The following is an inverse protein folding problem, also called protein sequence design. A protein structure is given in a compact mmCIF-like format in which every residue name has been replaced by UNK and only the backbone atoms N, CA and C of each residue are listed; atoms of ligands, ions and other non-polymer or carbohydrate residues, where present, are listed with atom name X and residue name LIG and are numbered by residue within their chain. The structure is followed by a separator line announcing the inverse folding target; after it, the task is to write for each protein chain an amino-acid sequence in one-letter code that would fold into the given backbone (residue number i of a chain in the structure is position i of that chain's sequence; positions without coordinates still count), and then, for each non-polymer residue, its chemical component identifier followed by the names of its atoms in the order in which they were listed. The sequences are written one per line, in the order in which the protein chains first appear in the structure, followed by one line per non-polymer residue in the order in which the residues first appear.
data_IF_006089804033
#
_entry.id   IF_006089804033
#
_cell.length_a   1.000
_cell.length_b   1.000
_cell.length_c   1.000
_cell.angle_alpha   90.00
_cell.angle_beta   90.00
_cell.angle_gamma   90.00
#
_symmetry.space_group_name_H-M   'P 1'
#
loop_
_entity.id
_entity.type
_entity.pdbx_description
1 polymer ?
#
# COMPACT_ATOMS: atom_id res chain seq x y z
N UNK A 1 20.03 -4.36 24.04
CA UNK A 1 21.14 -4.71 22.76
C UNK A 1 20.80 -3.44 22.02
N UNK A 2 22.05 -2.83 21.70
CA UNK A 2 22.26 -2.14 20.66
C UNK A 2 22.21 -2.66 19.29
N UNK A 3 22.22 -1.56 18.28
CA UNK A 3 22.84 -1.60 16.92
C UNK A 3 23.95 -2.12 16.69
N UNK A 4 24.90 -3.03 15.69
CA UNK A 4 25.37 -3.07 15.32
C UNK A 4 26.42 -3.32 14.37
N UNK A 5 27.14 -3.22 13.25
CA UNK A 5 27.84 -3.13 11.91
C UNK A 5 28.68 -2.02 11.36
N UNK A 6 29.17 -1.88 10.37
CA UNK A 6 29.40 -0.89 9.72
C UNK A 6 28.70 0.26 9.06
N UNK A 7 28.19 -0.77 7.45
CA UNK A 7 26.80 -0.29 7.19
C UNK A 7 27.00 0.37 5.88
N UNK A 8 28.09 -0.08 5.24
CA UNK A 8 29.03 0.51 3.87
C UNK A 8 27.71 0.45 2.62
N UNK A 9 27.02 -0.76 2.73
CA UNK A 9 25.96 -0.73 1.68
C UNK A 9 24.90 0.08 2.13
N UNK A 10 24.60 0.76 3.37
CA UNK A 10 23.19 2.00 3.86
C UNK A 10 22.04 0.74 3.98
N UNK A 11 22.27 -0.28 4.29
CA UNK A 11 21.03 -1.28 4.87
C UNK A 11 21.10 -1.81 6.34
N UNK A 12 20.00 -1.39 6.74
CA UNK A 12 19.87 -1.60 8.16
C UNK A 12 18.78 -3.24 8.24
N UNK A 13 19.55 -3.72 8.60
CA UNK A 13 18.62 -5.42 9.04
C UNK A 13 17.74 -5.12 10.16
N UNK A 14 16.51 -5.61 10.57
CA UNK A 14 15.77 -5.70 11.35
C UNK A 14 15.38 -7.02 11.67
N UNK A 15 15.79 -7.37 12.91
CA UNK A 15 14.79 -9.07 13.11
C UNK A 15 13.95 -8.65 14.26
N UNK A 16 13.51 -9.99 14.79
CA UNK A 16 12.43 -9.76 15.75
C UNK A 16 13.19 -9.44 17.18
N UNK A 17 13.88 -10.19 17.62
CA UNK A 17 14.87 -10.07 18.99
C UNK A 17 15.65 -10.89 19.13
N UNK A 18 16.45 -10.40 20.38
CA UNK A 18 17.83 -11.31 20.64
C UNK A 18 17.23 -12.43 20.94
N UNK A 19 17.94 -13.40 20.19
CA UNK A 19 17.75 -14.98 21.38
C UNK A 19 19.05 -15.46 22.34
N UNK A 20 19.00 -15.94 22.45
CA UNK A 20 19.91 -16.74 23.63
C UNK A 20 21.04 -16.06 23.76
N UNK A 21 21.77 -16.65 22.92
CA UNK A 21 23.29 -16.73 22.66
C UNK A 21 23.58 -14.96 21.96
N UNK A 22 22.82 -14.28 21.72
CA UNK A 22 22.58 -12.69 21.19
C UNK A 22 22.99 -11.97 22.43
N UNK A 23 21.66 -12.15 23.65
CA UNK A 23 21.75 -11.68 24.77
C UNK A 23 22.70 -11.63 25.62
N UNK A 24 23.63 -13.25 25.75
CA UNK A 24 25.02 -13.38 26.25
C UNK A 24 26.03 -12.71 25.74
N UNK A 25 26.37 -12.32 24.74
CA UNK A 25 26.99 -11.93 23.44
C UNK A 25 26.82 -10.86 23.21
N UNK A 26 25.94 -9.70 23.64
CA UNK A 26 25.37 -8.61 23.69
C UNK A 26 25.55 -8.00 21.88
N UNK A 27 25.48 -9.06 20.71
CA UNK A 27 25.64 -8.73 19.44
C UNK A 27 24.19 -9.32 18.74
N UNK A 28 23.95 -8.23 18.04
CA UNK A 28 22.71 -9.47 16.72
C UNK A 28 23.26 -10.30 16.11
N UNK A 29 22.22 -11.45 15.81
CA UNK A 29 22.45 -12.17 14.33
C UNK A 29 24.13 -13.14 14.57
N UNK A 30 23.94 -13.01 15.89
CA UNK A 30 25.16 -14.44 16.17
C UNK A 30 24.74 -15.81 16.06
N UNK A 31 23.93 -16.02 16.61
CA UNK A 31 23.22 -17.83 16.78
C UNK A 31 22.77 -18.30 15.34
N UNK A 32 22.16 -19.25 15.53
CA UNK A 32 21.83 -20.14 14.52
C UNK A 32 20.90 -19.30 13.33
N UNK A 33 20.22 -18.88 13.11
CA UNK A 33 19.41 -17.55 12.26
C UNK A 33 20.31 -16.89 11.63
N UNK A 34 21.23 -16.12 12.53
CA UNK A 34 21.64 -15.40 12.42
C UNK A 34 23.08 -15.96 11.32
N UNK A 35 23.75 -16.98 11.76
CA UNK A 35 24.53 -17.83 10.83
C UNK A 35 24.36 -18.20 9.98
N UNK A 36 23.07 -18.29 9.53
CA UNK A 36 22.08 -18.66 8.31
C UNK A 36 21.85 -17.50 7.42
N UNK A 37 21.75 -16.66 7.96
CA UNK A 37 21.81 -15.28 7.42
C UNK A 37 23.11 -14.62 6.63
N UNK A 38 24.30 -14.82 7.53
CA UNK A 38 25.76 -14.64 7.13
C UNK A 38 25.54 -15.87 5.80
N UNK A 39 25.65 -17.15 5.78
CA UNK A 39 25.75 -17.82 4.87
C UNK A 39 24.65 -17.89 3.32
N UNK A 40 23.56 -17.15 3.36
CA UNK A 40 22.74 -16.33 2.20
C UNK A 40 23.40 -15.06 2.04
N UNK A 41 24.01 -14.41 2.52
CA UNK A 41 24.71 -12.84 2.27
C UNK A 41 25.55 -13.61 1.39
N UNK A 42 26.53 -14.49 1.92
CA UNK A 42 27.75 -14.72 1.15
C UNK A 42 27.68 -15.49 -0.27
N UNK A 43 26.58 -16.06 -0.39
CA UNK A 43 25.88 -16.04 -2.14
C UNK A 43 25.53 -15.00 -3.20
N UNK A 44 25.26 -14.13 -2.40
CA UNK A 44 25.42 -12.91 -3.33
C UNK A 44 26.52 -11.68 -2.88
N UNK A 45 27.90 -12.47 -2.59
CA UNK A 45 28.87 -11.43 -2.31
C UNK A 45 28.69 -10.39 -1.12
N UNK A 46 27.86 -10.53 -0.13
CA UNK A 46 27.66 -8.94 0.98
C UNK A 46 28.09 -10.11 2.11
N UNK A 47 28.66 -9.05 3.12
CA UNK A 47 28.92 -9.76 4.64
C UNK A 47 28.26 -8.80 5.71
N UNK A 48 27.55 -9.25 6.14
CA UNK A 48 26.66 -8.57 7.21
C UNK A 48 26.86 -7.62 7.96
N UNK A 49 28.18 -8.14 8.90
CA UNK A 49 29.32 -6.68 9.68
C UNK A 49 29.31 -5.53 9.08
N UNK A 50 30.31 -5.48 7.76
CA UNK A 50 31.07 -4.45 7.20
C UNK A 50 29.64 -3.70 6.16
N UNK A 51 28.83 -4.77 5.78
CA UNK A 51 27.86 -3.97 4.60
C UNK A 51 26.51 -3.50 5.50
N UNK A 52 26.00 -4.26 5.79
CA UNK A 52 24.81 -3.77 6.35
C UNK A 52 25.02 -3.15 8.24
N UNK A 53 24.03 -2.11 8.76
CA UNK A 53 23.83 -2.13 9.84
C UNK A 53 23.01 -3.38 10.60
N UNK A 54 23.17 -3.80 11.97
CA UNK A 54 22.01 -4.47 12.64
C UNK A 54 21.44 -4.23 13.40
N UNK A 55 20.03 -4.68 13.62
CA UNK A 55 19.20 -4.33 15.10
C UNK A 55 17.70 -5.25 14.78
N UNK A 56 17.03 -5.31 15.82
CA UNK A 56 15.87 -5.62 15.84
C UNK A 56 14.96 -4.80 16.32
N UNK A 57 13.48 -5.65 16.45
CA UNK A 57 12.31 -4.93 16.54
C UNK A 57 12.58 -4.67 18.67
N UNK A 58 12.41 -5.78 18.93
CA UNK A 58 12.94 -5.33 20.13
C UNK A 58 14.74 -5.61 21.31
N UNK A 59 15.16 -4.96 21.91
CA UNK A 59 15.96 -4.47 22.23
C UNK A 59 16.65 -5.70 23.13
N UNK A 60 15.87 -6.06 23.90
CA UNK A 60 15.32 -6.92 24.94
C UNK A 60 14.88 -8.62 24.80
N UNK A 61 15.78 -9.56 24.95
CA UNK A 61 15.13 -10.79 24.86
C UNK A 61 13.70 -11.00 25.30
N UNK A 62 13.34 -11.89 24.77
CA UNK A 62 11.76 -12.23 25.31
C UNK A 62 11.84 -13.02 26.21
N UNK A 63 11.07 -13.43 27.50
CA UNK A 63 10.93 -14.74 28.25
C UNK A 63 10.90 -15.97 27.12
N UNK A 64 12.02 -16.78 27.52
CA UNK A 64 11.79 -18.61 26.50
C UNK A 64 12.18 -18.22 25.35
N UNK A 65 12.45 -16.88 24.78
CA UNK A 65 12.65 -16.98 23.13
C UNK A 65 10.71 -16.97 22.69
N UNK A 66 10.15 -16.19 23.16
CA UNK A 66 8.20 -16.40 23.07
C UNK A 66 8.48 -15.62 21.70
N UNK A 67 7.34 -15.21 20.65
CA UNK A 67 7.49 -14.46 19.95
C UNK A 67 6.53 -13.08 20.61
N UNK A 68 7.28 -12.07 20.12
CA UNK A 68 6.36 -10.76 20.76
C UNK A 68 4.76 -10.23 20.73
N UNK A 69 5.23 -10.11 21.62
CA UNK A 69 3.10 -9.62 21.14
C UNK A 69 3.45 -8.06 20.74
N UNK A 70 2.21 -7.64 20.38
CA UNK A 70 2.09 -6.08 19.23
C UNK A 70 2.45 -5.20 20.62
N UNK A 71 1.99 -4.90 21.70
CA UNK A 71 2.14 -4.11 23.12
C UNK A 71 3.77 -4.36 23.06
N UNK A 72 4.41 -4.94 23.36
CA UNK A 72 5.85 -5.19 23.44
C UNK A 72 6.34 -4.62 22.12
N UNK A 73 6.28 -5.06 21.17
CA UNK A 73 6.78 -4.21 19.53
C UNK A 73 6.55 -2.91 20.08
N UNK A 74 5.33 -1.99 20.19
CA UNK A 74 4.81 -1.00 20.14
C UNK A 74 5.77 0.01 21.00
N UNK A 75 5.89 -0.98 22.58
CA UNK A 75 7.00 0.26 23.45
C UNK A 75 8.19 0.29 23.06
N UNK A 76 8.81 -0.80 22.21
CA UNK A 76 10.13 -0.89 21.91
C UNK A 76 10.39 0.16 20.69
N UNK A 77 9.45 -0.33 19.70
CA UNK A 77 9.48 0.99 18.22
C UNK A 77 9.83 2.22 18.59
N UNK A 78 9.99 2.65 19.38
CA UNK A 78 10.93 4.56 18.88
C UNK A 78 12.27 4.12 19.26
N UNK A 79 12.49 2.93 20.03
CA UNK A 79 14.69 2.29 19.76
C UNK A 79 14.69 2.18 18.16
N UNK A 80 13.66 1.81 17.58
CA UNK A 80 14.19 1.31 16.31
C UNK A 80 13.95 2.40 15.31
N UNK A 81 12.78 3.63 15.53
CA UNK A 81 12.62 4.42 14.71
C UNK A 81 13.82 5.49 14.82
N UNK A 82 14.71 5.46 16.00
CA UNK A 82 15.48 6.16 16.31
C UNK A 82 17.01 5.78 15.80
N UNK A 83 16.66 4.16 15.76
CA UNK A 83 18.11 3.68 15.10
C UNK A 83 17.90 3.83 13.55
N UNK A 84 16.97 3.90 13.17
CA UNK A 84 16.84 4.39 11.53
C UNK A 84 17.05 5.99 11.37
N UNK A 85 16.37 6.83 11.92
CA UNK A 85 16.57 8.36 12.30
C UNK A 85 18.54 8.57 12.20
N UNK A 86 18.79 8.06 12.86
CA UNK A 86 20.63 7.93 13.60
C UNK A 86 21.57 7.63 12.33
N UNK A 87 21.35 6.47 11.48
CA UNK A 87 21.86 5.79 10.69
C UNK A 87 21.55 6.00 8.61
N UNK A 88 20.39 6.56 8.82
CA UNK A 88 20.13 7.04 7.70
C UNK A 88 19.69 6.10 6.46
N UNK A 89 19.38 4.44 6.69
CA UNK A 89 19.92 3.72 6.11
C UNK A 89 18.97 3.96 4.52
N UNK A 90 19.39 3.52 3.37
CA UNK A 90 18.68 3.51 1.92
C UNK A 90 17.31 2.36 2.19
N UNK A 91 17.88 1.37 2.57
CA UNK A 91 17.57 0.36 2.95
C UNK A 91 17.15 -0.50 4.11
N UNK A 92 15.65 -0.97 4.88
CA UNK A 92 15.62 -1.13 5.96
C UNK A 92 15.20 -2.57 5.27
N UNK A 93 15.90 -3.71 5.30
CA UNK A 93 15.67 -5.21 5.15
C UNK A 93 15.21 -6.02 6.22
N UNK A 94 13.89 -5.85 6.71
CA UNK A 94 13.19 -6.45 7.75
C UNK A 94 11.94 -8.19 7.30
N UNK A 95 13.00 -8.87 9.06
CA UNK A 95 12.79 -9.96 8.48
C UNK A 95 11.93 -10.75 9.83
N UNK A 96 11.11 -11.27 8.85
CA UNK A 96 9.69 -11.52 9.93
C UNK A 96 8.62 -10.13 9.81
N UNK A 97 7.59 -11.19 10.91
CA UNK A 97 6.11 -10.41 10.90
C UNK A 97 6.16 -9.29 12.26
N UNK A 98 6.97 -9.90 13.17
CA UNK A 98 7.13 -8.96 14.25
C UNK A 98 8.11 -7.43 13.83
N UNK A 99 9.37 -7.55 13.18
CA UNK A 99 9.92 -6.49 12.25
C UNK A 99 9.03 -5.87 11.47
N UNK A 100 8.56 -6.68 10.80
CA UNK A 100 7.37 -5.90 9.81
C UNK A 100 6.56 -4.99 10.58
N UNK A 101 5.86 -5.20 11.41
CA UNK A 101 4.86 -4.81 12.13
C UNK A 101 5.76 -3.44 13.22
N UNK A 102 6.80 -3.63 13.87
CA UNK A 102 7.59 -2.57 14.04
C UNK A 102 8.11 -1.22 13.07
N UNK A 103 8.09 -1.76 12.14
CA UNK A 103 8.40 -1.08 10.73
C UNK A 103 7.46 -0.24 9.91
N UNK A 104 6.02 -0.42 10.08
CA UNK A 104 5.23 -0.46 8.58
C UNK A 104 3.72 0.22 9.62
N UNK A 105 4.17 0.01 10.74
CA UNK A 105 2.61 0.44 12.07
C UNK A 105 2.36 2.05 11.76
N UNK A 106 2.92 2.64 11.15
CA UNK A 106 2.78 4.07 11.12
C UNK A 106 2.51 4.51 9.76
N UNK A 107 1.94 3.34 9.02
CA UNK A 107 1.63 3.52 7.63
C UNK A 107 0.41 3.19 6.96
N UNK A 108 0.75 1.42 7.91
CA UNK A 108 -0.37 0.24 7.44
C UNK A 108 -1.71 0.45 8.90
N UNK A 109 -2.18 0.63 9.14
CA UNK A 109 -3.13 0.55 10.67
C UNK A 109 -4.07 -0.06 10.58
N UNK A 110 -4.23 -0.66 10.05
CA UNK A 110 -5.34 -1.92 9.88
C UNK A 110 -4.24 -3.48 10.09
N UNK A 111 -4.87 -4.70 10.16
CA UNK A 111 -4.44 -5.94 10.19
C UNK A 111 -3.58 -6.18 8.97
N UNK A 112 -2.17 -6.95 9.41
CA UNK A 112 -0.84 -6.98 8.48
C UNK A 112 -1.74 -8.37 7.67
N UNK A 113 -2.31 -9.06 8.00
CA UNK A 113 -2.25 -10.36 7.38
C UNK A 113 -1.27 -11.50 7.56
N UNK A 114 -1.12 -12.26 6.57
CA UNK A 114 0.06 -12.99 6.42
C UNK A 114 0.89 -12.13 5.99
N UNK A 115 2.20 -12.99 6.32
CA UNK A 115 3.38 -12.26 6.21
C UNK A 115 3.97 -12.05 4.32
N UNK A 116 3.64 -13.28 4.22
CA UNK A 116 3.77 -13.50 2.55
C UNK A 116 2.93 -12.97 1.86
N UNK A 117 2.21 -12.02 1.92
CA UNK A 117 1.33 -10.63 1.49
C UNK A 117 2.57 -9.92 1.24
N UNK A 118 3.18 -9.87 2.22
CA UNK A 118 4.23 -8.69 2.46
C UNK A 118 5.80 -8.89 1.68
N UNK A 119 6.38 -9.96 1.64
CA UNK A 119 7.67 -10.43 1.24
C UNK A 119 7.89 -10.18 -0.37
N UNK A 120 9.15 -9.61 -0.78
CA UNK A 120 9.68 -9.82 -1.91
C UNK A 120 9.36 -8.26 -2.31
N UNK A 121 8.50 -7.17 -1.86
CA UNK A 121 8.21 -5.78 -1.98
C UNK A 121 9.34 -4.89 -1.97
N UNK A 122 9.55 -3.60 -2.71
CA UNK A 122 10.52 -2.88 -2.27
C UNK A 122 9.35 -1.52 -2.20
N UNK A 123 8.93 -0.99 -0.98
CA UNK A 123 8.47 -0.50 -0.63
C UNK A 123 8.67 1.29 -0.10
N UNK A 124 8.16 2.39 -0.83
CA UNK A 124 9.27 3.48 -0.57
C UNK A 124 8.32 4.06 0.45
N UNK A 125 8.97 4.00 1.82
CA UNK A 125 8.58 4.63 2.77
C UNK A 125 9.47 6.12 3.11
N UNK A 126 9.19 6.97 3.37
CA UNK A 126 9.96 8.54 3.22
C UNK A 126 11.13 8.40 2.71
N UNK A 127 12.03 8.09 3.05
CA UNK A 127 13.88 8.42 2.85
C UNK A 127 14.16 7.01 2.32
N UNK A 128 13.02 6.04 2.63
CA UNK A 128 13.93 4.73 2.58
C UNK A 128 12.83 3.02 1.53
N UNK A 129 13.83 2.77 1.06
CA UNK A 129 13.39 1.28 0.65
C UNK A 129 12.67 0.68 1.97
N UNK A 130 11.58 0.07 2.17
CA UNK A 130 11.21 -1.19 3.17
C UNK A 130 11.42 -2.58 2.21
N UNK A 131 12.15 -3.15 2.67
CA UNK A 131 12.02 -4.52 2.16
C UNK A 131 11.78 -5.95 3.10
N UNK A 132 10.37 -6.85 2.99
CA UNK A 132 10.14 -7.22 4.01
C UNK A 132 10.35 -9.13 3.60
N UNK A 133 10.94 -9.63 4.17
CA UNK A 133 10.99 -10.68 3.64
C UNK A 133 10.92 -11.92 4.82
N UNK A 134 11.47 -13.55 5.25
CA UNK A 134 10.94 -14.24 6.17
C UNK A 134 11.97 -13.90 6.95
N UNK A 135 11.83 -14.60 8.50
CA UNK A 135 12.45 -14.80 9.21
C UNK A 135 13.58 -15.38 8.80
N UNK A 136 15.13 -15.71 8.90
CA UNK A 136 15.84 -16.97 9.18
C UNK A 136 15.39 -17.97 9.70
N UNK A 137 15.03 -18.12 11.25
CA UNK A 137 14.48 -19.39 11.91
C UNK A 137 13.18 -20.01 11.33
N UNK A 138 12.67 -18.83 10.50
CA UNK A 138 11.26 -19.79 9.95
C UNK A 138 12.06 -20.90 8.65
N UNK A 139 12.27 -19.75 7.44
CA UNK A 139 13.24 -21.17 6.62
C UNK A 139 14.29 -22.20 6.92
N UNK A 140 14.69 -21.94 8.61
CA UNK A 140 15.89 -23.39 9.32
C UNK A 140 14.22 -24.17 9.78
N UNK A 141 13.25 -23.85 10.40
CA UNK A 141 12.36 -24.72 10.57
C UNK A 141 11.33 -25.45 9.31
N UNK A 142 11.12 -24.90 7.74
CA UNK A 142 10.60 -25.37 7.05
C UNK A 142 11.42 -25.84 6.38
N UNK A 143 12.71 -25.46 6.13
CA UNK A 143 13.61 -27.07 5.10
C UNK A 143 13.18 -26.73 4.01
N UNK A 144 13.07 -25.39 3.12
CA UNK A 144 12.12 -25.82 1.61
C UNK A 144 13.07 -25.12 0.97
N UNK A 145 13.72 -25.53 0.02
CA UNK A 145 14.55 -24.79 -0.82
C UNK A 145 14.12 -23.84 -2.16
N UNK A 146 12.82 -23.94 -2.06
CA UNK A 146 12.31 -22.71 -3.07
C UNK A 146 12.33 -21.61 -2.37
N UNK A 147 11.95 -21.93 -0.60
CA UNK A 147 11.59 -20.34 -0.03
C UNK A 147 13.11 -20.13 0.08
N UNK A 148 14.07 -21.00 0.68
CA UNK A 148 15.30 -20.54 0.95
C UNK A 148 15.80 -19.76 -0.48
N UNK A 149 15.78 -20.29 -1.95
CA UNK A 149 16.09 -19.38 -3.08
C UNK A 149 15.20 -18.06 -3.12
N UNK A 150 14.03 -17.87 -2.85
CA UNK A 150 13.33 -16.64 -2.87
C UNK A 150 13.80 -15.64 -1.63
N UNK A 151 14.37 -15.97 -0.74
CA UNK A 151 14.99 -15.80 0.11
C UNK A 151 16.47 -14.82 -0.12
N UNK A 152 17.22 -15.53 -0.69
CA UNK A 152 18.28 -15.20 -0.96
C UNK A 152 18.08 -14.41 -2.20
N UNK A 153 16.90 -14.22 -3.13
CA UNK A 153 16.75 -13.10 -4.42
C UNK A 153 16.03 -11.90 -3.62
N UNK A 154 15.47 -11.68 -2.76
CA UNK A 154 14.87 -11.30 -1.39
C UNK A 154 16.39 -10.08 -1.19
N UNK A 155 17.16 -10.67 -0.45
CA UNK A 155 18.44 -10.10 0.33
C UNK A 155 19.30 -9.40 -1.06
N UNK A 156 19.82 -10.49 -2.22
CA UNK A 156 20.14 -9.61 -3.18
C UNK A 156 19.31 -8.43 -3.84
N UNK A 157 18.39 -8.12 -4.17
CA UNK A 157 17.50 -7.52 -4.27
C UNK A 157 17.49 -6.23 -3.44
N UNK A 158 17.80 -6.65 -2.04
CA UNK A 158 17.79 -5.35 -1.27
C UNK A 158 18.97 -4.70 -1.00
N UNK A 159 20.11 -6.06 -1.21
CA UNK A 159 21.58 -5.32 -1.55
C UNK A 159 22.31 -4.50 -2.40
N UNK A 160 21.49 -4.67 -3.33
CA UNK A 160 21.80 -3.94 -4.88
C UNK A 160 21.10 -2.58 -4.67
N UNK A 161 20.04 -2.48 -4.16
CA UNK A 161 19.43 -1.37 -4.18
C UNK A 161 20.91 -0.15 -4.15
N UNK A 162 21.23 0.82 -4.75
CA UNK A 162 21.84 1.70 -5.27
C UNK A 162 21.47 3.07 -5.31
N UNK A 163 19.92 3.14 -6.07
CA UNK A 163 18.79 4.32 -5.69
C UNK A 163 18.06 4.57 -5.03
N UNK A 164 17.75 6.09 -4.36
CA UNK A 164 17.12 6.36 -3.34
C UNK A 164 15.69 6.12 -3.73
N UNK A 165 14.59 5.99 -2.54
CA UNK A 165 13.34 5.40 -3.46
C UNK A 165 12.46 6.87 -3.43
N UNK A 166 11.61 6.81 -4.49
CA UNK A 166 11.17 7.91 -5.35
C UNK A 166 10.58 8.75 -3.96
N UNK A 167 10.49 10.03 -4.15
CA UNK A 167 9.56 10.91 -3.21
C UNK A 167 8.29 10.82 -3.00
N UNK A 168 7.49 10.23 -2.00
CA UNK A 168 6.13 10.28 -2.00
C UNK A 168 5.15 11.47 -2.71
N UNK A 169 4.21 11.29 -3.64
CA UNK A 169 4.09 12.10 -4.12
C UNK A 169 3.01 13.05 -3.47
N UNK A 170 3.28 13.97 -3.70
CA UNK A 170 2.24 15.67 -3.06
C UNK A 170 0.73 15.11 -3.37
N UNK A 171 0.25 14.93 -2.56
CA UNK A 171 -1.85 14.50 -2.40
C UNK A 171 -2.12 15.68 -2.29
N UNK A 172 -1.53 16.29 -1.46
CA UNK A 172 -2.09 17.80 -0.94
C UNK A 172 -2.39 18.95 -1.95
N UNK A 173 -3.60 19.50 -1.92
CA UNK A 173 -4.34 20.47 -3.10
C UNK A 173 -4.00 20.06 -4.59
N UNK A 174 -4.15 18.73 -4.78
CA UNK A 174 -4.34 17.95 -5.66
C UNK A 174 -5.95 17.61 -6.03
N UNK A 175 -6.70 17.40 -4.68
CA UNK A 175 -7.89 17.23 -4.58
C UNK A 175 -8.58 18.28 -4.43
N UNK A 176 -9.69 18.97 -5.55
CA UNK A 176 -10.58 19.84 -5.03
C UNK A 176 -12.24 19.41 -4.99
N UNK A 177 -12.49 19.59 -3.76
CA UNK A 177 -13.51 18.79 -3.05
C UNK A 177 -14.59 20.28 -3.60
N UNK A 178 -15.69 19.94 -4.40
CA UNK A 178 -16.62 20.75 -4.95
C UNK A 178 -17.99 20.73 -4.54
N UNK A 179 -18.63 21.68 -3.74
CA UNK A 179 -20.15 21.60 -3.59
C UNK A 179 -20.84 22.08 -4.74
N UNK A 180 -20.39 22.77 -5.09
CA UNK A 180 -22.03 23.68 -6.33
C UNK A 180 -21.60 22.93 -7.31
N UNK A 181 -22.64 22.75 -7.62
CA UNK A 181 -22.76 21.99 -9.30
C UNK A 181 -22.05 22.29 -10.32
N UNK A 182 -21.82 23.79 -10.51
CA UNK A 182 -21.04 24.75 -11.70
C UNK A 182 -19.63 24.31 -11.79
N UNK A 183 -19.44 24.38 -11.15
CA UNK A 183 -17.61 23.68 -11.21
C UNK A 183 -17.54 22.20 -11.68
N UNK A 184 -18.35 21.55 -10.85
CA UNK A 184 -18.46 20.07 -10.86
C UNK A 184 -18.59 20.09 -13.24
N UNK A 185 -19.58 20.26 -12.86
CA UNK A 185 -19.89 20.58 -14.49
C UNK A 185 -18.93 20.74 -15.84
N UNK A 186 -18.53 21.73 -15.29
CA UNK A 186 -17.72 22.74 -16.23
C UNK A 186 -16.14 21.70 -16.25
N UNK A 187 -15.61 21.48 -14.79
CA UNK A 187 -14.41 20.30 -14.75
C UNK A 187 -14.33 19.20 -15.47
N UNK A 188 -15.99 18.42 -15.50
CA UNK A 188 -16.06 17.36 -16.17
C UNK A 188 -16.39 17.24 -17.51
N UNK A 189 -16.66 18.96 -18.07
CA UNK A 189 -16.89 18.83 -19.68
C UNK A 189 -15.52 19.16 -19.95
N UNK A 190 -14.57 20.05 -19.91
CA UNK A 190 -13.02 20.06 -19.86
C UNK A 190 -12.60 18.64 -19.70
N UNK A 191 -12.12 17.91 -18.99
CA UNK A 191 -11.64 16.40 -19.23
C UNK A 191 -12.32 15.60 -19.66
N UNK A 192 -13.60 15.63 -20.65
CA UNK A 192 -14.04 15.29 -21.78
C UNK A 192 -13.58 15.71 -23.36
N UNK A 193 -13.84 16.94 -22.73
CA UNK A 193 -12.87 17.94 -24.32
C UNK A 193 -11.82 17.51 -24.18
N UNK A 194 -10.95 17.23 -23.59
CA UNK A 194 -9.44 17.21 -23.34
C UNK A 194 -8.50 15.25 -23.71
N UNK A 195 -9.44 14.87 -23.83
CA UNK A 195 -9.66 13.39 -23.59
C UNK A 195 -8.52 12.38 -22.88
N UNK A 196 -8.09 11.59 -23.43
CA UNK A 196 -7.20 10.90 -22.47
C UNK A 196 -7.71 10.01 -21.18
N UNK A 197 -7.00 9.95 -20.18
CA UNK A 197 -7.30 8.46 -19.69
C UNK A 197 -8.33 9.62 -18.11
N UNK A 198 -9.31 9.42 -18.11
CA UNK A 198 -10.08 9.89 -16.40
C UNK A 198 -9.94 8.19 -15.33
N UNK A 199 -9.68 8.55 -14.10
CA UNK A 199 -10.22 7.50 -13.23
C UNK A 199 -11.22 7.50 -12.69
N UNK A 200 -12.41 7.05 -12.30
CA UNK A 200 -13.71 7.54 -11.81
C UNK A 200 -14.19 6.41 -10.57
N UNK A 201 -14.53 6.85 -9.45
CA UNK A 201 -14.80 6.11 -7.97
C UNK A 201 -15.99 7.09 -7.37
N UNK A 202 -16.91 5.86 -7.25
CA UNK A 202 -18.40 5.65 -7.22
C UNK A 202 -18.09 5.71 -4.76
N UNK A 203 -19.11 6.41 -3.97
CA UNK A 203 -18.90 6.25 -2.76
C UNK A 203 -20.31 5.81 -2.49
N UNK A 204 -20.66 4.81 -2.61
CA UNK A 204 -22.47 4.12 -1.68
C UNK A 204 -22.67 3.46 -0.69
N UNK A 205 -23.74 3.97 -0.31
CA UNK A 205 -24.50 2.76 1.06
C UNK A 205 -24.30 1.52 1.00
N UNK A 206 -24.02 0.76 -0.09
CA UNK A 206 -24.26 -0.14 -0.10
C UNK A 206 -23.21 -0.94 -1.45
N UNK A 207 -22.87 -2.64 -1.41
CA UNK A 207 -22.29 -2.63 -2.75
C UNK A 207 -22.89 -3.29 -3.48
N UNK A 208 -24.02 -3.60 -3.27
CA UNK A 208 -25.34 -4.24 -4.43
C UNK A 208 -25.85 -2.87 -4.85
N UNK A 209 -26.29 -2.50 -6.30
CA UNK A 209 -27.04 -1.37 -6.72
C UNK A 209 -28.26 -2.29 -6.71
N UNK A 210 -28.51 -3.23 -6.64
CA UNK A 210 -29.68 -4.25 -6.37
C UNK A 210 -30.76 -3.71 -5.64
N UNK A 211 -30.31 -3.47 -4.19
CA UNK A 211 -30.99 -3.11 -3.36
C UNK A 211 -31.85 -1.97 -3.40
N UNK A 212 -33.35 -1.98 -2.46
CA UNK A 212 -34.32 -1.16 -2.62
C UNK A 212 -33.78 0.36 -2.57
N UNK A 213 -32.90 0.55 -1.35
CA UNK A 213 -32.50 2.52 -0.93
C UNK A 213 -30.95 2.07 -1.23
N UNK A 214 -30.59 1.43 -1.89
CA UNK A 214 -29.65 1.70 -3.20
C UNK A 214 -29.03 2.94 -3.52
N UNK A 215 -28.07 3.74 -2.85
CA UNK A 215 -27.78 5.08 -4.07
C UNK A 215 -26.40 5.36 -3.60
N UNK A 216 -25.68 6.12 -5.18
CA UNK A 216 -24.63 6.63 -4.56
C UNK A 216 -24.68 8.03 -3.85
N UNK A 217 -23.43 8.18 -2.95
CA UNK A 217 -23.27 8.98 -2.01
C UNK A 217 -22.63 9.99 -2.44
N UNK A 218 -21.34 10.24 -3.38
CA UNK A 218 -20.82 11.29 -3.76
C UNK A 218 -19.58 10.40 -4.99
N UNK A 219 -19.27 11.17 -5.89
CA UNK A 219 -18.45 10.54 -6.65
C UNK A 219 -17.26 11.49 -7.29
N UNK A 220 -16.00 10.86 -7.26
CA UNK A 220 -14.64 11.67 -7.66
C UNK A 220 -14.24 10.81 -8.90
N UNK A 221 -13.98 11.94 -9.78
CA UNK A 221 -12.82 11.92 -11.18
C UNK A 221 -11.11 12.85 -10.99
N UNK A 222 -10.90 11.39 -11.77
CA UNK A 222 -9.28 12.43 -11.72
C UNK A 222 -8.64 12.24 -12.76
N UNK A 223 -8.08 13.06 -13.55
CA UNK A 223 -6.98 12.87 -15.23
C UNK A 223 -5.76 12.32 -14.58
N UNK A 224 -5.32 12.76 -13.62
CA UNK A 224 -3.95 12.97 -13.09
C UNK A 224 -3.84 14.25 -12.56
N UNK A 225 -3.80 15.29 -13.47
CA UNK A 225 -3.61 16.58 -13.49
C UNK A 225 -4.77 17.65 -12.68
N UNK A 226 -6.14 17.26 -12.75
CA UNK A 226 -6.76 17.77 -11.40
C UNK A 226 -7.74 16.46 -10.96
N UNK A 227 -8.26 16.82 -10.06
CA UNK A 227 -8.95 15.55 -9.21
C UNK A 227 -10.33 16.44 -8.50
N UNK A 228 -11.76 16.05 -8.86
CA UNK A 228 -12.43 16.27 -8.36
C UNK A 228 -13.45 15.34 -7.06
N UNK A 229 -14.01 15.47 -6.55
CA UNK A 229 -15.10 14.87 -5.27
C UNK A 229 -16.37 15.86 -5.33
N UNK A 230 -17.27 15.36 -5.30
CA UNK A 230 -18.60 16.22 -5.51
C UNK A 230 -19.79 15.29 -4.91
N UNK A 231 -20.46 16.07 -4.32
CA UNK A 231 -22.35 14.99 -3.56
C UNK A 231 -22.97 14.51 -5.26
N UNK A 232 -23.32 13.49 -5.20
CA UNK A 232 -24.06 12.90 -5.84
C UNK A 232 -25.71 13.79 -6.14
N UNK A 233 -25.37 15.06 -6.82
CA UNK A 233 -26.82 15.99 -6.63
C UNK A 233 -27.18 15.36 -8.42
N UNK A 234 -28.16 16.06 -8.38
CA UNK A 234 -29.18 15.77 -10.01
C UNK A 234 -28.44 16.32 -11.13
N UNK A 235 -27.56 17.60 -10.87
CA UNK A 235 -26.69 18.11 -12.40
C UNK A 235 -25.29 17.53 -12.34
N UNK A 236 -24.97 17.03 -11.00
CA UNK A 236 -23.47 16.61 -10.93
C UNK A 236 -23.43 15.33 -11.82
N UNK A 237 -24.43 14.60 -11.30
CA UNK A 237 -25.02 13.32 -11.95
C UNK A 237 -25.03 13.14 -13.76
N UNK A 238 -26.15 13.76 -13.85
CA UNK A 238 -25.99 14.20 -15.23
C UNK A 238 -24.91 14.35 -16.16
N UNK A 239 -24.11 15.07 -15.89
CA UNK A 239 -22.49 15.57 -15.85
C UNK A 239 -21.75 14.33 -15.98
N UNK A 240 -21.70 13.72 -15.23
CA UNK A 240 -21.03 12.18 -14.75
C UNK A 240 -21.52 11.29 -15.81
N UNK A 241 -22.74 11.50 -16.00
CA UNK A 241 -23.52 10.02 -17.24
C UNK A 241 -22.89 10.93 -18.20
N UNK A 242 -23.07 11.80 -18.82
CA UNK A 242 -22.14 12.38 -20.81
C UNK A 242 -20.68 11.95 -20.67
N UNK A 243 -20.27 12.07 -19.15
CA UNK A 243 -18.48 11.91 -19.42
C UNK A 243 -18.62 10.51 -19.58
N UNK A 244 -19.20 9.43 -18.92
CA UNK A 244 -19.15 8.31 -18.90
C UNK A 244 -19.33 7.34 -20.03
N UNK A 245 -20.33 7.82 -20.97
CA UNK A 245 -20.95 7.87 -21.83
C UNK A 245 -20.09 8.21 -22.97
N UNK A 246 -19.06 9.09 -23.13
CA UNK A 246 -18.06 9.38 -24.41
C UNK A 246 -16.95 8.61 -24.51
N UNK A 247 -17.04 8.46 -25.52
CA UNK A 247 -15.99 7.77 -26.49
C UNK A 247 -14.60 8.25 -26.37
N UNK A 248 -14.42 9.66 -25.82
CA UNK A 248 -13.23 10.26 -26.07
C UNK A 248 -12.33 10.34 -24.89
N UNK A 249 -12.99 9.90 -23.58
CA UNK A 249 -12.09 9.23 -22.21
C UNK A 249 -11.52 8.03 -22.44
N UNK A 250 -10.78 7.37 -21.89
CA UNK A 250 -10.34 5.99 -21.74
C UNK A 250 -10.95 5.80 -19.85
N UNK A 251 -11.26 5.45 -19.44
CA UNK A 251 -12.10 5.04 -18.39
C UNK A 251 -11.16 4.54 -17.15
N UNK A 252 -10.52 4.73 -15.87
CA UNK A 252 -10.25 3.71 -15.14
C UNK A 252 -11.20 3.72 -13.86
N UNK A 253 -10.82 2.28 -13.25
CA UNK A 253 -11.67 1.98 -11.82
C UNK A 253 -10.82 0.79 -11.40
N UNK A 254 -10.88 1.02 -9.85
CA UNK A 254 -10.30 -0.38 -8.94
C UNK A 254 -11.67 -1.40 -9.06
N UNK A 255 -11.42 -2.17 -10.06
CA UNK A 255 -13.06 -3.16 -9.91
C UNK A 255 -13.81 -2.43 -10.40
N UNK A 256 -14.17 -2.52 -11.80
CA UNK A 256 -14.63 -1.82 -13.09
C UNK A 256 -15.91 -2.33 -12.75
N UNK A 257 -16.43 -3.48 -12.16
CA UNK A 257 -17.28 -4.06 -11.99
C UNK A 257 -18.38 -3.35 -11.35
N UNK A 258 -17.93 -2.72 -10.29
CA UNK A 258 -18.66 -1.95 -9.32
C UNK A 258 -19.11 -0.83 -9.95
N UNK A 259 -18.45 -0.21 -10.27
CA UNK A 259 -18.75 1.15 -11.47
C UNK A 259 -19.48 0.72 -12.61
N UNK A 260 -19.63 -0.29 -13.43
CA UNK A 260 -20.61 -0.56 -14.19
C UNK A 260 -21.73 -1.03 -14.02
N UNK A 261 -21.97 -1.83 -12.41
CA UNK A 261 -23.31 -2.14 -12.22
C UNK A 261 -24.07 -0.76 -11.67
N UNK A 262 -23.11 -0.17 -11.28
CA UNK A 262 -23.71 1.77 -10.53
C UNK A 262 -24.18 2.52 -11.72
N UNK A 263 -23.19 2.32 -12.42
CA UNK A 263 -23.74 3.09 -13.75
C UNK A 263 -25.29 2.74 -14.56
N UNK A 264 -25.19 1.47 -14.63
CA UNK A 264 -26.20 0.82 -15.54
C UNK A 264 -27.67 1.18 -14.61
N UNK A 265 -27.55 0.96 -13.34
CA UNK A 265 -28.74 0.99 -12.70
C UNK A 265 -28.99 2.82 -12.66
N UNK A 266 -28.17 3.79 -12.61
CA UNK A 266 -28.14 5.38 -12.29
C UNK A 266 -28.70 5.76 -13.99
N UNK A 267 -28.03 5.15 -14.53
CA UNK A 267 -28.85 5.55 -16.42
C UNK A 267 -29.30 5.04 -17.06
N UNK A 268 -29.07 3.55 -17.09
CA UNK A 268 -29.31 2.66 -18.22
C UNK A 268 -28.72 2.41 -19.30
N UNK A 269 -27.68 2.45 -18.78
CA UNK A 269 -27.01 2.41 -20.23
C UNK A 269 -24.91 1.95 -19.01
N UNK A 270 -24.37 1.65 -19.93
CA UNK A 270 -22.91 0.79 -19.67
C UNK A 270 -22.11 2.18 -19.19
N UNK A 271 -20.50 2.26 -19.33
CA UNK A 271 -19.81 2.93 -19.33
C UNK A 271 -19.32 2.60 -20.43
N UNK A 272 -19.07 3.56 -21.71
CA UNK A 272 -18.13 3.57 -22.93
C UNK A 272 -16.48 3.82 -22.90
N UNK A 273 -15.94 2.65 -23.43
CA UNK A 273 -14.63 2.90 -23.52
C UNK A 273 -13.92 2.20 -21.69
N UNK A 274 -13.76 2.09 -21.11
CA UNK A 274 -13.43 1.12 -20.14
C UNK A 274 -11.82 0.84 -20.64
N UNK A 275 -10.45 1.55 -20.18
CA UNK A 275 -9.60 1.01 -20.66
C UNK A 275 -8.58 0.41 -19.13
N UNK A 276 -8.87 0.75 -18.03
CA UNK A 276 -7.97 0.11 -17.33
C UNK A 276 -8.95 -0.11 -16.09
N UNK A 277 -8.52 -1.40 -15.52
CA UNK A 277 -8.95 -2.30 -14.15
C UNK A 277 -7.89 -2.07 -13.17
N UNK A 278 -7.56 -1.14 -11.77
CA UNK A 278 -6.15 -1.32 -11.46
C UNK A 278 -6.73 -2.66 -10.72
N UNK A 279 -7.45 -3.32 -10.28
CA UNK A 279 -7.34 -4.51 -9.05
C UNK A 279 -7.26 -5.85 -10.35
N UNK A 280 -7.66 -6.03 -11.06
CA UNK A 280 -7.22 -6.97 -12.86
C UNK A 280 -5.82 -6.59 -12.52
N UNK A 281 -5.20 -5.77 -12.81
CA UNK A 281 -3.84 -5.32 -13.20
C UNK A 281 -2.85 -5.80 -12.18
N UNK A 282 -3.06 -5.64 -11.11
CA UNK A 282 -2.70 -5.71 -10.09
C UNK A 282 -2.69 -7.16 -9.47
N UNK A 283 -3.55 -7.82 -10.37
CA UNK A 283 -3.36 -9.57 -9.99
C UNK A 283 -3.03 -10.29 -11.52
N UNK A 284 -3.31 -9.76 -12.39
CA UNK A 284 -1.98 -9.94 -12.96
C UNK A 284 -0.06 -9.95 -13.08
N UNK A 285 -0.07 -8.58 -12.93
CA UNK A 285 1.15 -8.59 -12.17
C UNK A 285 1.86 -9.36 -11.04
N UNK A 286 0.80 -9.67 -9.91
CA UNK A 286 1.37 -10.96 -8.88
C UNK A 286 -0.12 -11.39 -8.29
N UNK A 287 -0.40 -12.30 -8.22
CA UNK A 287 -1.54 -13.56 -8.25
C UNK A 287 -1.60 -13.97 -6.88
N UNK A 288 -0.64 -13.36 -6.08
CA UNK A 288 -1.00 -13.56 -4.25
C UNK A 288 -1.81 -13.16 -4.28
N UNK A 289 -2.83 -13.77 -2.73
CA UNK A 289 -4.09 -13.43 -2.18
C UNK A 289 -3.71 -11.70 -1.39
N UNK A 290 -4.70 -11.02 -1.32
CA UNK A 290 -5.10 -9.99 -0.45
C UNK A 290 -3.93 -8.41 -0.66
N UNK A 291 -3.61 -8.96 -2.36
CA UNK A 291 -2.86 -7.51 -2.57
C UNK A 291 -3.38 -6.46 -3.63
N UNK A 292 -4.52 -6.94 -4.33
CA UNK A 292 -4.82 -5.98 -5.34
C UNK A 292 -5.67 -4.96 -5.01
N UNK A 293 -6.14 -4.50 -3.23
CA UNK A 293 -6.74 -3.73 -2.94
C UNK A 293 -6.24 -2.30 -3.65
N UNK A 294 -6.40 -0.66 -3.53
CA UNK A 294 -6.23 0.25 -3.73
C UNK A 294 -5.29 0.36 -3.18
N UNK A 295 -5.79 0.49 -1.48
CA UNK A 295 -4.78 1.13 -0.62
C UNK A 295 -3.28 0.37 -0.66
N UNK A 296 -3.48 -1.35 -0.40
CA UNK A 296 -2.39 -1.76 -0.67
C UNK A 296 -1.52 -1.51 -1.44
N UNK A 297 -1.36 -1.51 -2.62
CA UNK A 297 -1.37 -1.32 -4.25
C UNK A 297 -0.44 0.13 -3.69
N UNK A 298 -1.54 1.08 -3.15
CA UNK A 298 -1.00 2.84 -3.38
C UNK A 298 0.61 3.19 -1.84
N UNK A 299 0.12 2.02 -1.14
CA UNK A 299 1.16 1.78 -0.40
C UNK A 299 2.35 1.67 -0.88
N UNK A 300 2.72 0.13 -1.73
CA UNK A 300 3.31 -0.92 -1.99
C UNK A 300 4.45 -0.19 -3.15
N UNK A 301 3.80 0.53 -3.93
CA UNK A 301 4.28 1.22 -5.21
C UNK A 301 4.63 2.67 -4.91
N UNK A 302 3.70 3.29 -3.80
CA UNK A 302 3.65 5.17 -4.10
C UNK A 302 4.38 4.97 -2.53
N UNK A 303 4.04 4.34 -1.58
CA UNK A 303 4.48 4.96 -0.37
C UNK A 303 3.11 5.79 0.96
N UNK A 304 1.85 5.29 -0.30
CA UNK A 304 1.03 6.54 0.51
C UNK A 304 0.48 5.18 1.58
N UNK A 305 0.24 6.12 2.75
CA UNK A 305 -0.18 5.27 4.07
C UNK A 305 -1.46 5.26 4.00
N UNK A 306 -2.42 4.33 4.67
CA UNK A 306 -3.65 4.25 4.91
C UNK A 306 -4.23 5.12 5.25
N UNK A 307 -5.20 6.06 5.03
CA UNK A 307 -6.19 7.35 4.78
C UNK A 307 -7.81 6.78 5.26
N UNK A 308 -8.36 5.94 5.25
CA UNK A 308 -9.38 5.60 5.42
C UNK A 308 -9.92 5.74 6.74
N UNK A 309 -9.13 5.65 7.67
CA UNK A 309 -9.39 5.74 9.36
C UNK A 309 -10.76 6.30 9.50
N UNK A 310 -10.99 7.96 9.04
CA UNK A 310 -12.62 8.38 9.48
C UNK A 310 -13.53 7.68 8.59
N UNK A 311 -13.55 6.65 7.80
CA UNK A 311 -14.42 6.29 7.12
C UNK A 311 -14.48 4.75 7.40
N UNK A 312 -13.76 4.13 7.64
CA UNK A 312 -13.69 2.12 7.73
C UNK A 312 -14.89 2.09 8.78
N UNK A 313 -14.85 3.26 10.04
CA UNK A 313 -15.89 3.04 10.88
C UNK A 313 -17.23 2.82 10.51
N UNK A 314 -17.59 3.24 9.43
CA UNK A 314 -18.81 3.56 9.05
C UNK A 314 -19.22 2.71 7.69
N UNK A 315 -17.92 1.78 7.31
CA UNK A 315 -18.37 0.70 5.95
C UNK A 315 -18.99 -0.66 6.05
N UNK A 316 -19.02 -0.95 7.88
CA UNK A 316 -19.26 -2.12 8.19
C UNK A 316 -20.97 -2.09 7.93
N UNK A 317 -21.19 -2.98 7.38
CA UNK A 317 -22.43 -3.50 7.52
C UNK A 317 -23.13 -3.97 8.97
N UNK A 318 -24.37 -2.82 9.27
CA UNK A 318 -24.97 -2.95 10.29
C UNK A 318 -26.53 -3.43 10.32
N UNK A 319 -27.45 -3.08 9.05
CA UNK A 319 -28.53 -3.45 8.89
C UNK A 319 -28.62 -4.33 7.32
N UNK A 320 -28.27 -5.92 7.48
CA UNK A 320 -28.33 -6.30 6.58
C UNK A 320 -27.01 -5.80 5.49
N UNK A 321 -27.26 -5.06 4.17
CA UNK A 321 -26.78 -4.94 3.36
C UNK A 321 -25.67 -3.54 2.81
N UNK A 322 -26.66 -2.63 4.05
CA UNK A 322 -26.23 -0.81 4.20
C UNK A 322 -25.10 -0.51 4.82
N UNK A 323 -23.89 0.01 4.46
CA UNK A 323 -23.42 0.88 5.49
C UNK A 323 -24.08 1.78 6.02
N UNK A 324 -22.85 2.94 7.01
CA UNK A 324 -23.07 3.97 6.91
C UNK A 324 -22.36 5.22 6.60
N UNK A 325 -21.81 5.10 5.39
CA UNK A 325 -21.15 5.96 4.83
C UNK A 325 -21.68 7.36 4.59
N UNK A 326 -22.87 7.42 4.79
CA UNK A 326 -24.24 8.54 4.58
C UNK A 326 -23.58 9.80 5.76
N UNK A 327 -23.13 9.26 7.33
CA UNK A 327 -22.92 9.76 8.52
C UNK A 327 -21.88 10.00 8.49
N UNK A 328 -21.30 9.86 7.35
CA UNK A 328 -19.33 10.59 7.43
C UNK A 328 -19.79 12.10 7.23
N UNK A 329 -19.13 12.73 7.67
CA UNK A 329 -18.84 14.53 7.35
C UNK A 329 -18.72 14.57 5.77
N UNK A 330 -18.99 15.29 5.17
CA UNK A 330 -19.16 15.31 4.03
C UNK A 330 -18.21 15.66 3.16
N UNK A 331 -17.46 16.72 3.85
CA UNK A 331 -16.06 16.98 3.67
C UNK A 331 -14.63 16.11 3.54
N UNK A 332 -15.03 14.86 4.64
CA UNK A 332 -14.16 13.97 4.62
C UNK A 332 -14.79 13.00 3.83
N UNK A 333 -15.37 12.49 3.71
CA UNK A 333 -16.50 11.60 2.54
C UNK A 333 -16.08 11.91 1.31
N UNK A 334 -16.07 13.26 0.46
CA UNK A 334 -15.17 13.82 -0.65
C UNK A 334 -13.78 13.64 -0.82
N UNK A 335 -13.22 14.00 0.49
CA UNK A 335 -11.72 14.05 -0.30
C UNK A 335 -11.07 12.47 0.16
N UNK A 336 -11.71 11.65 0.82
CA UNK A 336 -11.53 10.40 0.84
C UNK A 336 -12.05 9.68 -0.66
N UNK A 337 -12.65 9.92 -1.07
CA UNK A 337 -13.14 9.67 -2.68
C UNK A 337 -12.19 10.15 -3.69
N UNK A 338 -11.63 11.50 -3.20
CA UNK A 338 -11.28 12.16 -4.18
C UNK A 338 -9.61 11.21 -4.25
N UNK A 339 -8.78 11.14 -3.27
CA UNK A 339 -7.93 10.07 -3.01
C UNK A 339 -8.20 9.08 -3.86
N UNK A 340 -9.24 8.27 -3.58
CA UNK A 340 -9.35 6.97 -4.11
C UNK A 340 -9.07 7.15 -5.71
N UNK A 341 -9.77 8.27 -6.40
CA UNK A 341 -9.83 8.78 -7.78
C UNK A 341 -8.44 9.05 -8.24
N UNK A 342 -7.68 9.47 -7.38
CA UNK A 342 -6.64 9.93 -7.65
C UNK A 342 -5.53 9.10 -7.85
N UNK A 343 -5.28 7.74 -6.47
CA UNK A 343 -4.30 7.17 -6.67
C UNK A 343 -4.78 5.66 -7.59
N UNK A 344 -6.35 5.79 -7.99
CA UNK A 344 -6.18 5.06 -9.08
C UNK A 344 -5.81 5.28 -10.30
N UNK A 345 -6.06 6.46 -10.76
CA UNK A 345 -5.22 7.35 -11.98
C UNK A 345 -3.70 6.80 -11.78
N UNK A 346 -3.09 6.82 -10.82
CA UNK A 346 -1.42 7.13 -10.79
C UNK A 346 -0.99 5.68 -10.58
N UNK A 347 -2.24 4.67 -9.55
CA UNK A 347 -1.49 3.13 -9.89
C UNK A 347 -1.63 2.65 -11.42
N UNK A 348 -3.35 3.29 -12.24
CA UNK A 348 -3.40 2.80 -13.39
C UNK A 348 -1.73 3.35 -14.26
N UNK A 349 -1.25 4.18 -14.24
CA UNK A 349 -0.19 4.86 -15.13
C UNK A 349 0.97 3.80 -14.94
N UNK A 350 0.91 3.37 -13.59
CA UNK A 350 2.44 2.78 -13.38
C UNK A 350 1.99 1.39 -13.68
N UNK A 351 1.15 0.47 -13.57
CA UNK A 351 0.88 -0.78 -13.87
C UNK A 351 0.77 -0.64 -15.69
N UNK A 352 0.40 0.26 -16.33
CA UNK A 352 0.73 0.17 -17.33
C UNK A 352 1.88 0.09 -18.29
N UNK A 353 2.78 1.06 -17.57
CA UNK A 353 4.02 1.18 -17.73
C UNK A 353 5.02 -0.27 -17.23
N UNK A 354 4.68 -0.83 -16.67
CA UNK A 354 5.13 -2.14 -15.76
C UNK A 354 4.88 -3.50 -16.88
N UNK A 355 3.82 -3.58 -17.34
CA UNK A 355 3.54 -4.24 -18.51
C UNK A 355 3.59 -3.78 -19.72
N UNK A 356 4.08 -2.77 -20.03
CA UNK A 356 4.98 -2.44 -21.32
C UNK A 356 3.46 -2.27 -22.36
N UNK A 357 2.49 -1.50 -21.47
CA UNK A 357 1.24 -0.97 -22.37
C UNK A 357 1.25 1.31 -22.34
N UNK A 358 2.48 1.50 -22.62
CA UNK A 358 2.43 2.92 -22.85
C UNK A 358 1.85 3.89 -24.04
N UNK A 359 0.85 3.29 -24.58
CA UNK A 359 0.22 4.06 -25.56
C UNK A 359 -0.90 4.88 -25.05
#
# INVERSE_FOLDING_TARGET
MGPYGDGRKKVLVVGEAPGQTEDEDGRPFIGKAGTFLRQCLRQIGADLDQDAWTTNSLICRPPKNTTPEIKQISYCRPNLLNTIKRFGPRVVLVLGKSALVSVIQGYWKTDLGALDRWVGWKIPISDHWICPTYHPSYLLRMKNPILDRAFVNHLRQAFLIDEDPPRRPSLEGKINVLYEEGPVIETLREMDGEGGWVAVDYETNCLKPDYPEARIVSCAVSDGKKTISYPWTKHARKATGILLRSGRTRKIASNLKFEERWTLKEFGHGVNNWGWDTMLAAHCLDNRPHITSLKFQSLIQMGVPTYNENIEPYLGNIRGHYNRIQEVELRHLLFYGGMDALLEYRLAMLQRKEIGNED
#
